data_IF_997255138169
#
_entry.id   IF_997255138169
#
_cell.length_a   1.000
_cell.length_b   1.000
_cell.length_c   1.000
_cell.angle_alpha   90.00
_cell.angle_beta   90.00
_cell.angle_gamma   90.00
#
_symmetry.space_group_name_H-M   'P 1'
#
loop_
_entity.id
_entity.type
_entity.pdbx_description
1 polymer ?
#
# COMPACT_ATOMS: atom_id res chain seq x y z
N UNK A 1 -7.96 -21.67 -10.78
CA UNK A 1 -8.40 -20.90 -10.29
C UNK A 1 -8.12 -20.84 -8.83
N UNK A 2 -7.27 -18.98 -8.49
CA UNK A 2 -6.72 -19.16 -7.25
C UNK A 2 -8.38 -18.99 -6.56
N UNK A 3 -7.86 -19.45 -5.70
CA UNK A 3 -9.72 -19.32 -4.31
C UNK A 3 -9.41 -18.62 -3.25
N UNK A 4 -10.38 -17.52 -3.93
CA UNK A 4 -10.73 -16.20 -2.99
C UNK A 4 -11.33 -16.97 -1.96
N UNK A 5 -11.16 -16.71 -0.44
CA UNK A 5 -11.93 -17.24 0.90
C UNK A 5 -11.60 -16.07 1.71
N UNK A 6 -12.84 -16.03 2.49
CA UNK A 6 -13.15 -15.31 3.55
C UNK A 6 -13.10 -16.18 4.93
N UNK A 7 -12.69 -16.00 6.02
CA UNK A 7 -12.37 -16.54 7.09
C UNK A 7 -13.35 -15.73 8.55
N UNK A 8 -14.36 -16.85 8.81
CA UNK A 8 -15.14 -16.27 9.93
C UNK A 8 -15.23 -16.96 11.33
N UNK A 9 -14.63 -15.99 12.08
CA UNK A 9 -14.41 -16.61 13.20
C UNK A 9 -15.68 -17.01 13.85
N UNK A 10 -17.01 -16.27 14.06
CA UNK A 10 -18.04 -16.79 14.49
C UNK A 10 -18.73 -18.07 13.94
N UNK A 11 -18.48 -18.42 12.15
CA UNK A 11 -18.84 -19.85 11.91
C UNK A 11 -17.54 -20.71 12.23
N UNK A 12 -16.20 -20.31 12.43
CA UNK A 12 -15.07 -20.96 12.60
C UNK A 12 -14.55 -21.88 11.49
N UNK A 13 -15.36 -20.95 10.18
CA UNK A 13 -15.14 -21.49 8.76
C UNK A 13 -14.86 -20.73 7.73
N UNK A 14 -13.95 -21.04 6.62
CA UNK A 14 -13.60 -20.51 5.27
C UNK A 14 -14.67 -20.61 4.09
N UNK A 15 -15.12 -19.44 3.50
CA UNK A 15 -16.00 -19.53 3.02
C UNK A 15 -15.80 -19.10 1.83
N UNK A 16 -15.72 -20.07 0.16
CA UNK A 16 -14.98 -19.69 -0.77
C UNK A 16 -15.83 -18.15 -1.34
N UNK A 17 -15.04 -17.78 -1.99
CA UNK A 17 -16.23 -15.85 -2.58
C UNK A 17 -15.26 -15.80 -3.91
N UNK A 18 -14.81 -16.99 -4.64
CA UNK A 18 -14.52 -16.22 -6.30
C UNK A 18 -15.50 -16.06 -7.24
N UNK A 19 -17.01 -16.34 -6.91
CA UNK A 19 -18.20 -16.03 -7.56
C UNK A 19 -18.43 -14.53 -7.33
N UNK A 20 -18.42 -13.78 -6.14
CA UNK A 20 -18.65 -12.81 -5.83
C UNK A 20 -17.85 -12.06 -5.96
N UNK A 21 -16.47 -12.46 -5.73
CA UNK A 21 -15.57 -11.70 -6.31
C UNK A 21 -15.29 -11.55 -7.95
N UNK A 22 -15.51 -12.54 -8.70
CA UNK A 22 -15.74 -12.17 -10.08
C UNK A 22 -16.88 -11.26 -10.69
N UNK A 23 -18.13 -11.97 -10.18
CA UNK A 23 -19.06 -10.64 -10.61
C UNK A 23 -19.29 -9.24 -9.73
N UNK A 24 -18.11 -9.22 -8.95
CA UNK A 24 -17.49 -7.76 -8.86
C UNK A 24 -16.78 -6.95 -9.51
N UNK A 25 -16.62 -7.23 -10.91
CA UNK A 25 -16.17 -6.75 -11.93
C UNK A 25 -14.34 -7.15 -12.38
N UNK A 26 -14.52 -8.36 -11.65
CA UNK A 26 -12.71 -8.95 -11.80
C UNK A 26 -12.73 -9.44 -13.35
N UNK A 27 -13.91 -10.18 -13.36
CA UNK A 27 -13.67 -10.49 -14.48
C UNK A 27 -13.32 -9.82 -16.17
N UNK A 28 -13.92 -8.67 -15.55
CA UNK A 28 -13.60 -8.00 -16.83
C UNK A 28 -12.21 -7.02 -16.37
N UNK A 29 -11.98 -6.78 -15.73
CA UNK A 29 -10.76 -5.92 -15.34
C UNK A 29 -9.77 -7.02 -15.07
N UNK A 30 -8.09 -6.14 -16.27
CA UNK A 30 -7.43 -7.20 -16.78
C UNK A 30 -6.95 -7.50 -18.27
N UNK A 31 -7.86 -7.23 -18.69
CA UNK A 31 -7.91 -7.16 -20.13
C UNK A 31 -7.70 -8.43 -20.82
N UNK A 32 -6.26 -8.30 -21.73
CA UNK A 32 -5.59 -9.73 -22.20
C UNK A 32 -5.48 -10.25 -21.41
N UNK A 33 -4.83 -9.85 -20.37
CA UNK A 33 -4.16 -11.10 -19.70
C UNK A 33 -5.45 -11.67 -18.59
N UNK A 34 -6.47 -11.38 -18.79
CA UNK A 34 -8.14 -11.89 -18.05
C UNK A 34 -7.92 -12.04 -16.75
N UNK A 35 -6.80 -11.14 -16.10
CA UNK A 35 -6.65 -11.39 -14.59
C UNK A 35 -6.24 -9.85 -14.01
N UNK A 36 -6.71 -9.04 -12.50
CA UNK A 36 -6.81 -7.88 -12.32
C UNK A 36 -5.55 -8.69 -10.96
N UNK A 37 -4.12 -8.51 -11.29
CA UNK A 37 -3.17 -8.82 -10.18
C UNK A 37 -3.72 -7.52 -9.13
N UNK A 38 -3.38 -7.98 -7.80
CA UNK A 38 -3.20 -7.15 -6.56
C UNK A 38 -1.37 -6.99 -6.52
N UNK A 39 -1.00 -6.22 -6.18
CA UNK A 39 0.42 -6.34 -6.61
C UNK A 39 0.61 -6.61 -5.07
N UNK A 40 1.58 -7.63 -4.84
CA UNK A 40 1.96 -8.02 -3.66
C UNK A 40 2.64 -7.00 -3.06
N UNK A 41 2.59 -7.12 -1.67
CA UNK A 41 2.89 -6.18 -0.59
C UNK A 41 3.25 -4.53 -1.05
N UNK A 42 2.22 -4.33 -1.40
CA UNK A 42 1.65 -2.61 -1.49
C UNK A 42 0.71 -2.62 -0.33
N UNK A 43 0.34 -3.48 0.63
CA UNK A 43 -0.19 -3.38 1.87
C UNK A 43 -1.93 -3.74 1.59
N UNK A 44 -2.33 -3.32 2.75
CA UNK A 44 -3.90 -3.16 2.65
C UNK A 44 -4.24 -2.80 4.12
N UNK A 45 -5.81 -2.26 4.10
CA UNK A 45 -6.46 -1.19 4.59
C UNK A 45 -7.54 -1.59 5.13
N UNK A 46 -8.34 -1.36 5.90
CA UNK A 46 -9.96 -1.24 6.28
C UNK A 46 -10.42 -0.31 6.66
N UNK A 47 -11.33 0.20 5.80
CA UNK A 47 -11.66 1.60 6.32
C UNK A 47 -13.26 1.97 5.53
N UNK A 48 -14.15 2.41 6.33
CA UNK A 48 -15.48 2.37 6.26
C UNK A 48 -16.08 0.65 6.61
N UNK A 49 -15.14 0.11 7.22
CA UNK A 49 -16.45 -1.49 7.03
C UNK A 49 -15.21 -2.11 5.74
N UNK A 50 -14.72 -1.96 4.84
CA UNK A 50 -14.43 -2.33 3.69
C UNK A 50 -12.83 -2.52 3.33
N UNK A 51 -12.47 -3.85 3.04
CA UNK A 51 -11.31 -4.00 2.84
C UNK A 51 -10.57 -2.84 1.36
N UNK A 52 -9.25 -2.27 1.53
CA UNK A 52 -8.58 -1.64 0.46
C UNK A 52 -7.53 -2.29 -0.06
N UNK A 53 -7.61 -2.77 -1.64
CA UNK A 53 -6.46 -3.21 -2.37
C UNK A 53 -6.14 -2.34 -3.47
N UNK A 54 -4.61 -1.93 -3.54
CA UNK A 54 -4.24 -1.37 -4.92
C UNK A 54 -4.49 -2.91 -6.11
N UNK A 55 -4.78 -2.56 -6.96
CA UNK A 55 -5.16 -3.43 -7.99
C UNK A 55 -5.12 -2.74 -9.63
N UNK A 56 -4.28 -3.99 -10.40
CA UNK A 56 -3.90 -3.35 -11.70
C UNK A 56 -5.38 -4.14 -12.69
N UNK A 57 -6.26 -3.10 -12.79
CA UNK A 57 -7.34 -3.19 -13.32
C UNK A 57 -7.59 -2.89 -15.05
N UNK A 58 -6.58 -2.60 -15.46
CA UNK A 58 -5.96 -2.11 -17.01
C UNK A 58 -4.81 -3.17 -17.28
N UNK A 59 -4.98 -3.55 -18.83
CA UNK A 59 -3.53 -4.26 -18.83
C UNK A 59 -2.05 -3.55 -19.54
N UNK A 60 -2.26 -2.36 -18.77
CA UNK A 60 -0.86 -1.73 -18.63
C UNK A 60 -0.18 -2.37 -17.72
N UNK A 61 1.12 -2.50 -18.28
CA UNK A 61 2.00 -2.75 -18.01
C UNK A 61 2.82 -1.53 -16.37
N UNK A 62 2.04 -0.45 -16.73
CA UNK A 62 2.58 0.35 -15.50
C UNK A 62 2.00 0.55 -14.08
N UNK A 63 1.75 -0.72 -13.81
CA UNK A 63 1.23 -1.28 -12.57
C UNK A 63 0.07 -0.59 -11.73
N UNK A 64 -0.69 -0.72 -10.21
CA UNK A 64 -1.71 -1.12 -9.81
C UNK A 64 -2.58 0.68 -10.12
N UNK A 65 -3.85 0.90 -10.58
CA UNK A 65 -4.24 2.08 -11.22
C UNK A 65 -5.68 2.45 -10.77
N UNK A 66 -6.10 1.63 -9.42
CA UNK A 66 -7.11 1.58 -8.51
C UNK A 66 -6.81 0.71 -7.35
N UNK A 67 -7.62 1.91 -6.20
CA UNK A 67 -7.93 1.35 -5.21
C UNK A 67 -9.09 0.84 -5.46
N UNK A 68 -9.10 -0.78 -5.25
CA UNK A 68 -10.47 -1.35 -5.03
C UNK A 68 -11.43 -1.68 -3.67
N UNK A 69 -12.66 -1.24 -3.29
CA UNK A 69 -12.87 -1.49 -2.16
C UNK A 69 -13.87 -2.57 -2.22
N UNK A 70 -13.18 -3.42 -1.43
CA UNK A 70 -14.63 -4.72 -1.00
C UNK A 70 -14.59 -5.26 0.45
N UNK A 71 -15.71 -5.47 0.51
CA UNK A 71 -16.81 -5.73 1.92
C UNK A 71 -16.39 -6.80 2.39
N UNK A 72 -17.18 -6.91 3.49
CA UNK A 72 -16.73 -8.62 4.13
C UNK A 72 -17.26 -9.86 3.25
N UNK A 73 -18.45 -9.89 2.41
CA UNK A 73 -18.50 -10.90 1.34
C UNK A 73 -17.53 -11.04 0.24
N UNK A 74 -17.03 -10.74 -0.15
CA UNK A 74 -16.06 -10.46 -1.38
C UNK A 74 -16.55 -9.95 -2.17
N UNK A 75 -17.67 -9.15 -2.05
CA UNK A 75 -17.86 -8.06 -3.22
C UNK A 75 -17.60 -6.59 -3.28
N UNK A 76 -17.08 -6.61 -4.64
CA UNK A 76 -16.83 -5.08 -5.16
C UNK A 76 -17.96 -4.14 -4.51
N UNK A 77 -17.37 -3.38 -4.15
CA UNK A 77 -18.30 -1.85 -3.58
C UNK A 77 -17.62 -0.57 -4.39
N UNK A 78 -16.57 -0.35 -4.46
CA UNK A 78 -15.93 0.74 -5.24
C UNK A 78 -14.40 0.67 -5.72
N UNK A 79 -14.55 1.30 -6.64
CA UNK A 79 -13.02 1.37 -7.65
C UNK A 79 -12.77 2.72 -7.48
N UNK A 80 -11.63 3.49 -7.11
CA UNK A 80 -10.85 4.64 -6.82
C UNK A 80 -9.49 4.58 -7.72
N UNK A 81 -9.53 5.72 -8.62
CA UNK A 81 -8.34 6.03 -9.41
C UNK A 81 -6.93 6.40 -8.74
N UNK A 82 -5.98 5.64 -8.30
CA UNK A 82 -5.20 5.79 -7.75
C UNK A 82 -4.06 6.82 -8.10
N UNK A 83 -3.73 7.72 -8.03
CA UNK A 83 -2.76 9.24 -7.78
C UNK A 83 -1.26 8.88 -9.24
N UNK A 84 -1.35 9.65 -9.70
CA UNK A 84 0.52 9.29 -10.43
C UNK A 84 0.03 9.29 -12.30
N UNK A 85 -1.32 9.02 -12.54
CA UNK A 85 -1.51 8.35 -14.23
C UNK A 85 -0.88 9.57 -14.88
N UNK A 86 -1.49 10.80 -14.33
CA UNK A 86 -1.66 12.23 -15.55
C UNK A 86 -0.25 12.96 -15.81
N UNK A 87 0.59 11.70 -15.22
CA UNK A 87 1.92 12.90 -15.96
C UNK A 87 2.49 11.61 -16.85
N UNK A 88 2.53 10.19 -16.86
CA UNK A 88 2.68 9.64 -18.05
C UNK A 88 1.95 10.11 -19.58
N UNK A 89 3.01 10.61 -20.00
CA UNK A 89 2.23 10.97 -21.44
C UNK A 89 2.29 9.71 -22.50
N UNK A 90 1.14 9.71 -22.91
CA UNK A 90 1.31 8.49 -24.42
C UNK A 90 2.49 9.11 -25.41
N UNK A 91 3.96 8.14 -24.83
CA UNK A 91 4.99 8.32 -25.97
C UNK A 91 5.16 6.87 -26.56
N UNK A 92 5.31 6.57 -27.58
CA UNK A 92 5.38 5.29 -28.10
C UNK A 92 7.30 4.32 -27.56
N UNK A 93 7.77 4.63 -26.90
CA UNK A 93 8.71 4.53 -26.49
C UNK A 93 8.62 3.75 -24.55
N UNK A 94 8.72 2.88 -24.68
CA UNK A 94 9.41 1.64 -23.42
C UNK A 94 9.82 2.62 -22.20
N UNK A 95 9.21 3.70 -21.77
CA UNK A 95 9.58 4.88 -20.86
C UNK A 95 9.56 3.90 -19.32
N UNK A 96 10.67 3.52 -18.80
CA UNK A 96 10.52 2.98 -17.49
C UNK A 96 9.91 3.32 -16.90
N UNK A 97 9.33 2.33 -16.01
CA UNK A 97 8.29 2.96 -15.07
C UNK A 97 8.83 4.25 -14.07
N UNK A 98 8.42 5.29 -14.37
CA UNK A 98 8.75 6.30 -13.25
C UNK A 98 8.08 6.43 -12.29
N UNK A 99 7.17 5.31 -11.48
CA UNK A 99 6.40 5.58 -10.60
C UNK A 99 6.36 4.15 -10.32
N UNK A 100 6.45 3.64 -8.87
CA UNK A 100 5.63 2.27 -8.35
C UNK A 100 4.93 2.57 -6.83
N UNK A 101 4.05 1.61 -7.18
CA UNK A 101 2.67 1.45 -5.51
C UNK A 101 4.19 0.98 -4.26
N UNK A 102 4.54 1.34 -2.90
CA UNK A 102 4.97 1.37 -2.22
C UNK A 102 3.97 0.57 -1.02
N UNK A 103 2.88 1.40 -0.64
CA UNK A 103 2.27 0.79 0.81
C UNK A 103 0.46 1.57 0.65
N UNK A 104 -0.30 0.84 0.76
CA UNK A 104 -1.77 1.09 1.05
C UNK A 104 -1.45 1.14 2.84
N UNK A 105 -2.12 2.00 3.41
CA UNK A 105 -2.18 1.97 4.96
C UNK A 105 -3.59 3.11 5.48
N UNK A 106 -4.48 2.55 6.23
CA UNK A 106 -4.70 3.66 7.24
C UNK A 106 -4.51 4.24 8.40
N UNK A 107 -4.70 5.51 8.12
CA UNK A 107 -4.35 6.94 9.41
C UNK A 107 -5.51 7.71 9.88
N UNK A 108 -5.49 7.80 11.08
CA UNK A 108 -6.57 8.80 11.64
C UNK A 108 -7.75 8.21 10.74
N UNK A 109 -8.29 7.16 10.54
CA UNK A 109 -9.84 6.95 9.44
C UNK A 109 -9.62 7.29 8.22
N UNK A 110 -8.09 7.53 7.65
CA UNK A 110 -8.31 8.12 6.11
C UNK A 110 -7.00 7.37 5.62
N UNK A 111 -7.39 6.96 4.05
CA UNK A 111 -6.73 6.10 3.18
C UNK A 111 -5.16 6.61 3.05
N UNK A 112 -3.98 5.86 2.94
CA UNK A 112 -2.49 6.56 2.72
C UNK A 112 -2.39 6.03 1.77
N UNK A 113 -1.86 6.43 0.53
CA UNK A 113 -1.03 5.86 -0.24
C UNK A 113 0.09 6.48 -0.24
N UNK A 114 0.95 5.33 -0.59
CA UNK A 114 2.79 5.83 -0.54
C UNK A 114 2.87 5.31 -2.24
N UNK A 115 4.05 6.01 -2.29
CA UNK A 115 4.28 5.60 -4.42
C UNK A 115 5.99 6.31 -4.29
N UNK A 116 6.69 5.75 -4.44
CA UNK A 116 8.17 6.42 -5.17
C UNK A 116 7.77 6.74 -6.42
N UNK A 117 8.35 7.54 -6.81
CA UNK A 117 8.40 8.37 -8.19
C UNK A 117 9.91 8.58 -8.36
N UNK A 118 10.17 8.42 -9.67
CA UNK A 118 10.98 8.87 -10.85
C UNK A 118 11.32 10.08 -11.46
N UNK A 119 12.72 11.01 -11.39
CA UNK A 119 12.21 12.39 -11.66
C UNK A 119 11.86 12.22 -13.21
N UNK A 120 11.27 13.23 -13.77
CA UNK A 120 11.45 12.87 -15.76
C UNK A 120 12.19 12.99 -15.94
N UNK A 121 12.90 12.27 -17.45
CA UNK A 121 13.87 12.18 -18.33
C UNK A 121 15.09 13.00 -18.07
N UNK A 122 15.49 11.79 -16.82
CA UNK A 122 17.29 11.71 -16.15
C UNK A 122 17.61 10.80 -15.47
N UNK A 123 19.07 10.75 -15.74
CA UNK A 123 19.59 9.55 -14.80
C UNK A 123 19.53 10.31 -13.25
N UNK A 124 19.19 9.33 -12.01
CA UNK A 124 19.51 9.56 -11.15
C UNK A 124 20.43 10.35 -10.25
N UNK A 125 20.35 11.53 -9.82
CA UNK A 125 21.24 12.31 -8.99
C UNK A 125 21.12 13.35 -8.22
N UNK A 126 22.57 13.86 -7.37
CA UNK A 126 21.98 14.43 -6.01
C UNK A 126 21.35 15.39 -6.46
N UNK A 127 21.06 16.22 -7.40
CA UNK A 127 19.58 17.11 -7.59
C UNK A 127 18.09 16.94 -7.59
N UNK A 128 18.20 15.49 -8.83
CA UNK A 128 17.40 14.81 -9.04
C UNK A 128 17.31 13.22 -8.59
N UNK A 129 16.75 13.22 -6.86
CA UNK A 129 17.03 11.92 -6.71
C UNK A 129 15.59 11.39 -6.70
N UNK A 130 15.20 10.17 -6.54
CA UNK A 130 14.38 9.31 -6.41
C UNK A 130 13.27 10.11 -5.07
N UNK A 131 11.93 10.37 -5.45
CA UNK A 131 10.96 10.79 -4.37
C UNK A 131 10.08 10.11 -3.49
N UNK A 132 9.68 9.88 -2.60
CA UNK A 132 8.61 9.14 -2.25
C UNK A 132 7.11 10.54 -1.95
N UNK A 133 6.40 10.11 -2.32
CA UNK A 133 5.07 10.75 -1.95
C UNK A 133 4.20 10.02 -1.04
N UNK A 134 3.27 10.50 0.01
CA UNK A 134 2.22 10.26 0.74
C UNK A 134 0.74 10.92 0.24
N UNK A 135 0.12 10.13 -0.58
CA UNK A 135 -1.33 10.74 -0.43
C UNK A 135 -2.60 10.59 0.32
N UNK A 136 -3.33 11.37 0.52
CA UNK A 136 -4.19 10.88 1.36
C UNK A 136 -5.51 11.20 0.96
N UNK A 137 -6.45 10.03 1.13
CA UNK A 137 -7.70 10.21 0.24
C UNK A 137 -8.95 10.81 1.76
N UNK A 138 -9.08 12.41 1.22
CA UNK A 138 -9.47 13.12 2.12
C UNK A 138 -11.26 13.13 1.80
N UNK A 139 -11.40 13.02 0.72
CA UNK A 139 -13.34 12.84 -0.12
C UNK A 139 -13.24 11.36 -0.72
N UNK A 140 -13.08 10.61 0.23
CA UNK A 140 -13.63 9.24 -0.07
C UNK A 140 -14.76 8.84 -1.21
N UNK A 141 -15.79 9.50 -1.63
CA UNK A 141 -17.22 10.03 -2.04
C UNK A 141 -16.94 10.09 -3.21
N UNK A 142 -15.90 11.15 -3.51
CA UNK A 142 -15.17 11.75 -5.21
C UNK A 142 -14.04 11.15 -5.34
N UNK A 143 -13.41 10.46 -4.40
CA UNK A 143 -11.85 10.05 -4.52
C UNK A 143 -10.72 11.18 -4.84
N UNK A 144 -11.07 11.81 -3.58
CA UNK A 144 -10.43 13.08 -3.69
C UNK A 144 -8.78 12.76 -2.90
N UNK A 145 -8.09 12.40 -3.94
CA UNK A 145 -6.72 12.52 -3.38
C UNK A 145 -6.19 13.65 -3.54
N UNK A 146 -5.25 13.84 -1.72
CA UNK A 146 -4.16 15.06 -1.82
C UNK A 146 -3.00 14.95 -1.19
N UNK A 147 -1.88 15.13 -1.94
CA UNK A 147 -0.69 15.19 -1.77
C UNK A 147 -0.49 15.89 -0.47
N UNK A 148 -0.11 15.05 0.62
CA UNK A 148 0.39 15.74 1.80
C UNK A 148 2.09 15.62 1.80
N UNK A 149 2.62 14.66 1.78
CA UNK A 149 3.60 14.84 1.94
C UNK A 149 4.53 14.76 0.42
N UNK A 150 5.63 14.81 0.09
CA UNK A 150 7.21 14.64 -0.89
C UNK A 150 8.27 14.72 -0.26
N UNK A 151 9.09 13.89 -0.39
CA UNK A 151 10.39 13.53 0.65
C UNK A 151 10.99 13.02 -0.55
N UNK A 152 12.52 13.37 -0.68
CA UNK A 152 13.06 12.73 -1.49
C UNK A 152 14.12 12.02 -0.58
N UNK A 153 14.51 10.71 -1.10
CA UNK A 153 15.35 9.29 -1.10
C UNK A 153 16.88 10.13 -0.16
N UNK A 154 17.44 11.04 -0.51
CA UNK A 154 18.45 11.58 0.54
C UNK A 154 17.97 12.00 1.77
N UNK A 155 16.75 12.97 1.93
CA UNK A 155 16.14 12.96 2.86
C UNK A 155 15.73 11.47 4.38
N UNK A 156 15.21 10.48 3.40
CA UNK A 156 14.59 9.37 3.66
C UNK A 156 15.94 9.00 4.32
N UNK A 157 16.77 8.34 3.33
CA UNK A 157 17.60 7.02 3.33
C UNK A 157 18.89 7.50 3.21
N UNK A 158 19.44 8.60 2.98
CA UNK A 158 20.85 9.47 3.08
C UNK A 158 21.25 8.74 1.53
N UNK A 159 20.63 8.00 0.43
CA UNK A 159 20.85 7.75 -0.47
C UNK A 159 20.29 8.34 -1.74
N UNK A 160 20.67 8.81 -2.98
CA UNK A 160 19.62 9.20 -4.09
C UNK A 160 18.80 7.92 -4.32
N UNK A 161 18.75 7.02 -4.23
CA UNK A 161 17.85 5.94 -4.49
C UNK A 161 18.41 4.80 -3.89
N UNK A 162 17.35 4.06 -3.43
CA UNK A 162 17.03 2.60 -3.24
C UNK A 162 16.25 1.70 -3.55
N UNK A 163 16.77 0.47 -4.14
CA UNK A 163 15.94 -0.30 -4.39
C UNK A 163 14.67 -0.72 -3.26
N UNK A 164 13.43 -0.57 -4.07
CA UNK A 164 12.08 -1.40 -3.02
C UNK A 164 12.20 -2.59 -2.65
N UNK A 165 11.93 -3.55 -1.98
CA UNK A 165 12.03 -4.50 -1.71
C UNK A 165 13.50 -5.54 -1.33
N UNK A 166 14.73 -4.74 -1.76
CA UNK A 166 15.78 -5.11 -1.97
C UNK A 166 17.00 -4.55 -0.89
N UNK A 167 16.66 -3.60 -1.04
CA UNK A 167 17.36 -1.96 -0.01
C UNK A 167 16.58 -1.51 0.61
N UNK A 168 15.07 -1.07 0.81
CA UNK A 168 13.88 -0.87 1.43
C UNK A 168 12.84 -1.66 1.11
N UNK A 169 12.08 -1.41 2.54
CA UNK A 169 10.53 -2.16 2.33
C UNK A 169 9.75 -1.14 3.51
N UNK A 170 8.54 -0.68 3.02
CA UNK A 170 7.68 0.13 3.87
C UNK A 170 6.48 -1.02 4.70
N UNK A 171 6.40 -1.18 5.73
CA UNK A 171 5.65 -2.13 6.53
C UNK A 171 4.33 -1.95 7.14
N UNK A 172 4.25 -0.37 7.40
CA UNK A 172 3.00 0.22 8.11
C UNK A 172 2.81 1.73 7.78
N UNK A 173 1.97 2.22 7.95
CA UNK A 173 1.29 3.82 8.48
C UNK A 173 1.04 3.61 9.68
N UNK A 174 1.45 4.27 10.47
CA UNK A 174 1.11 4.06 12.26
C UNK A 174 -0.73 4.90 12.07
N UNK A 175 -1.79 3.70 12.69
CA UNK A 175 -3.24 3.91 12.33
C UNK A 175 -3.29 5.13 13.43
N UNK A 176 -2.74 5.79 14.08
CA UNK A 176 -3.58 7.43 15.06
C UNK A 176 -2.50 8.12 14.60
N UNK A 177 -1.70 8.07 14.32
CA UNK A 177 -0.44 8.96 14.06
C UNK A 177 0.31 9.11 12.42
N UNK A 178 1.03 10.31 12.51
CA UNK A 178 1.10 10.77 11.22
C UNK A 178 2.42 9.57 10.95
N UNK A 179 2.93 8.85 10.96
CA UNK A 179 4.39 8.50 10.93
C UNK A 179 3.91 6.94 9.69
N UNK A 180 4.66 6.96 8.85
CA UNK A 180 5.47 5.78 7.78
C UNK A 180 6.26 4.99 8.57
N UNK A 181 6.47 3.64 8.33
CA UNK A 181 7.70 2.67 8.89
C UNK A 181 8.06 2.40 7.71
N UNK A 182 9.76 2.05 7.78
CA UNK A 182 10.62 1.48 6.83
C UNK A 182 11.63 0.82 7.35
N UNK A 183 11.90 -0.61 6.92
CA UNK A 183 13.07 -1.41 6.95
C UNK A 183 13.95 -0.75 6.06
N UNK A 184 15.24 -0.77 6.60
CA UNK A 184 16.45 -0.94 6.13
C UNK A 184 17.31 -1.72 5.89
N UNK A 185 17.23 -2.56 4.64
CA UNK A 185 17.93 -4.03 4.49
C UNK A 185 19.23 -3.85 4.54
N UNK A 186 19.99 -2.86 4.59
CA UNK A 186 21.46 -2.51 3.95
C UNK A 186 22.12 -2.62 6.31
N UNK A 187 21.26 -2.43 6.94
CA UNK A 187 21.76 -1.57 8.53
C UNK A 187 20.85 -1.96 9.48
N UNK A 188 19.90 -3.16 8.92
CA UNK A 188 18.89 -3.59 9.59
C UNK A 188 18.21 -2.99 10.51
N UNK A 189 18.02 -1.34 10.09
CA UNK A 189 16.83 -0.45 11.14
C UNK A 189 15.59 -0.59 10.32
N UNK A 190 14.35 -0.43 11.59
CA UNK A 190 13.60 0.37 11.30
C UNK A 190 13.40 1.57 11.64
N UNK A 191 12.89 2.38 10.31
CA UNK A 191 12.76 4.17 10.39
C UNK A 191 11.68 4.00 10.27
N UNK A 192 11.32 5.50 10.98
CA UNK A 192 9.88 5.98 11.00
C UNK A 192 10.19 7.28 10.44
N UNK A 193 9.73 7.62 9.03
CA UNK A 193 9.05 9.15 8.99
C UNK A 193 8.38 9.68 9.68
N UNK A 194 8.33 10.08 10.75
CA UNK A 194 7.34 11.54 11.10
C UNK A 194 6.99 12.69 10.00
N UNK A 195 5.97 12.79 10.02
CA UNK A 195 5.21 13.68 8.82
C UNK A 195 4.90 15.29 9.64
N UNK A 196 4.85 15.38 10.81
CA UNK A 196 4.08 16.07 11.12
C UNK A 196 5.63 16.55 11.62
N UNK A 197 6.45 16.83 11.96
CA UNK A 197 7.86 17.29 12.14
C UNK A 197 8.79 16.79 11.00
N UNK A 198 8.53 16.09 9.76
CA UNK A 198 8.96 15.80 8.65
C UNK A 198 10.60 15.22 8.92
N UNK A 199 10.67 14.45 9.55
CA UNK A 199 11.98 14.05 10.07
C UNK A 199 12.06 12.53 10.37
N UNK A 200 13.18 11.78 9.57
CA UNK A 200 13.59 10.27 9.73
C UNK A 200 14.04 10.44 11.42
N UNK A 201 13.76 8.86 11.90
CA UNK A 201 13.88 8.79 13.55
C UNK A 201 14.13 6.94 13.14
N UNK A 202 15.19 6.22 13.66
CA UNK A 202 15.63 5.45 13.94
C UNK A 202 14.56 4.55 15.17
N UNK A 203 13.55 3.40 15.01
CA UNK A 203 13.39 2.91 15.87
C UNK A 203 13.51 1.88 16.55
N UNK A 204 14.23 1.14 15.96
CA UNK A 204 15.25 -0.06 16.36
C UNK A 204 15.90 -0.73 15.59
N UNK A 205 16.60 -1.18 15.87
CA UNK A 205 17.36 -2.40 15.32
C UNK A 205 16.64 -3.50 15.21
N UNK A 206 16.74 -4.21 14.04
CA UNK A 206 16.53 -5.15 13.97
C UNK A 206 17.61 -6.29 13.80
N UNK A 207 18.46 -6.21 14.67
CA UNK A 207 19.65 -7.57 14.62
C UNK A 207 20.00 -8.03 13.55
N UNK A 208 20.82 -8.86 13.11
CA UNK A 208 21.88 -9.53 12.29
C UNK A 208 20.39 -10.11 11.49
N UNK A 209 20.19 -10.04 10.17
CA UNK A 209 19.61 -10.92 9.33
C UNK A 209 19.68 -12.30 9.87
N UNK A 210 18.49 -12.58 10.22
CA UNK A 210 18.46 -14.14 10.21
C UNK A 210 17.79 -15.16 9.03
N UNK A 211 17.85 -16.34 8.69
CA UNK A 211 17.87 -17.03 7.37
C UNK A 211 16.29 -16.77 6.67
N UNK A 212 15.92 -15.76 7.13
CA UNK A 212 14.13 -15.17 6.70
C UNK A 212 14.26 -13.83 6.39
N UNK A 213 13.31 -13.83 5.54
CA UNK A 213 13.47 -11.87 4.71
C UNK A 213 11.83 -11.59 5.51
N UNK A 214 11.72 -12.02 6.81
CA UNK A 214 10.57 -11.38 7.65
C UNK A 214 10.46 -10.30 8.24
N UNK A 215 9.42 -9.63 7.59
CA UNK A 215 9.20 -8.40 7.66
C UNK A 215 8.19 -8.02 8.64
N UNK A 216 8.74 -6.74 10.12
CA UNK A 216 7.87 -6.45 10.90
C UNK A 216 6.13 -6.41 10.51
N UNK A 217 5.67 -7.53 11.41
CA UNK A 217 4.09 -7.04 11.09
C UNK A 217 3.64 -5.98 11.83
N UNK A 218 2.87 -4.54 11.37
CA UNK A 218 2.26 -3.74 12.21
C UNK A 218 1.14 -4.63 13.39
N UNK A 219 1.58 -4.78 14.31
CA UNK A 219 0.21 -5.85 15.53
C UNK A 219 -1.23 -5.00 15.22
N UNK A 220 -1.91 -5.05 14.60
CA UNK A 220 -3.30 -5.11 14.89
C UNK A 220 -4.09 -5.94 16.43
N UNK A 221 -4.22 -5.53 16.76
CA UNK A 221 -5.03 -5.95 18.59
C UNK A 221 -6.04 -6.64 17.83
N UNK A 222 -6.28 -7.72 18.27
CA UNK A 222 -7.81 -8.00 17.56
C UNK A 222 -8.64 -8.11 18.64
N UNK A 223 -8.26 -7.29 20.11
CA UNK A 223 -8.45 -7.31 21.43
C UNK A 223 -9.35 -6.18 21.94
N UNK A 224 -10.65 -5.47 21.19
CA UNK A 224 -11.02 -4.29 21.74
C UNK A 224 -12.34 -4.88 22.35
N UNK A 225 -12.75 -6.20 21.41
CA UNK A 225 -14.54 -6.69 21.83
C UNK A 225 -14.36 -7.64 23.05
N UNK A 226 -12.89 -8.23 23.51
CA UNK A 226 -13.42 -9.58 24.44
C UNK A 226 -14.13 -8.77 26.03
N UNK A 227 -13.43 -7.39 26.00
CA UNK A 227 -14.30 -6.76 27.37
C UNK A 227 -15.57 -6.81 27.24
N UNK A 228 -16.60 -6.55 26.57
CA UNK A 228 -18.04 -6.99 26.42
C UNK A 228 -18.72 -7.99 26.61
N UNK A 229 -18.01 -9.17 26.65
CA UNK A 229 -18.53 -10.60 26.66
C UNK A 229 -18.14 -11.06 28.66
N UNK A 230 -17.33 -10.24 28.94
CA UNK A 230 -17.08 -10.51 30.72
C UNK A 230 -18.11 -10.44 31.76
N UNK A 231 -19.00 -9.67 31.19
CA UNK A 231 -20.18 -8.97 32.25
C UNK A 231 -21.78 -9.60 31.93
N UNK A 232 -21.56 -11.15 31.72
CA UNK A 232 -22.78 -11.82 32.16
C UNK A 232 -21.95 -12.83 33.17
N UNK A 233 -22.26 -12.53 33.95
CA UNK A 233 -22.21 -13.48 34.95
C UNK A 233 -23.08 -13.09 36.33
#
# INVERSE_FOLDING_TARGET
>A
MDAVHTYSSEAAAWTNRVVEWLDGGWRDWGGRSGVAPIQPGTGSAVVNGMLHLAVDTDDCTAGPNNLVAVDETGSTRRTIPLPGRDGAGAGEEEEEKDWYSVLVGRSQRRLHYVMCVRPPHGRLSTAEPLKLLVWVLEDYDAGGWVLKHALSFPELFGRIACQFRVEYSAVAVHPDGNWVFFVRHWDQKLVAYDMDRKEVIVVSDLGPRGDGDELPAPYVPLYSESLALAKKQ
#
